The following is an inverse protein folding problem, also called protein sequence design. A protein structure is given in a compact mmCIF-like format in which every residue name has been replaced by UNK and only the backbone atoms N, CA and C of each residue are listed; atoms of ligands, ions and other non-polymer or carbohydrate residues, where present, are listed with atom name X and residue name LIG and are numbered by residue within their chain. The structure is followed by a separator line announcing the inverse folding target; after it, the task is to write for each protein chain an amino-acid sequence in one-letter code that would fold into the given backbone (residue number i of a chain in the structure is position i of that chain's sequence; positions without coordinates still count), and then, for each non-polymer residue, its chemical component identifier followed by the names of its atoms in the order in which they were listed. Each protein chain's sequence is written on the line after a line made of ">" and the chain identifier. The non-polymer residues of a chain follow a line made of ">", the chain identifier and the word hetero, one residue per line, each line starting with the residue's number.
data_IF_289648944986
#
_entry.id   IF_289648944986
#
_cell.length_a   1.000
_cell.length_b   1.000
_cell.length_c   1.000
_cell.angle_alpha   90.00
_cell.angle_beta   90.00
_cell.angle_gamma   90.00
#
_symmetry.space_group_name_H-M   'P 1'
#
loop_
_entity.id
_entity.type
_entity.pdbx_description
1 polymer ?
#
# COMPACT_ATOMS: atom_id res chain seq x y z
N UNK A 1 -20.67 8.17 -14.50
CA UNK A 1 -21.51 6.72 -15.52
C UNK A 1 -21.38 5.54 -15.00
N UNK A 2 -20.87 4.94 -14.59
CA UNK A 2 -20.41 3.46 -14.40
C UNK A 2 -21.51 3.67 -12.97
N UNK A 3 -21.47 4.63 -12.32
CA UNK A 3 -22.88 3.94 -11.50
C UNK A 3 -24.25 4.18 -11.39
N UNK A 4 -24.70 4.72 -12.64
CA UNK A 4 -25.80 4.98 -13.51
C UNK A 4 -26.73 3.76 -14.06
N UNK A 5 -24.91 2.69 -14.71
CA UNK A 5 -25.72 1.18 -15.08
C UNK A 5 -25.68 0.06 -14.22
N UNK A 6 -26.62 -0.98 -14.39
CA UNK A 6 -26.74 -2.15 -13.37
C UNK A 6 -25.53 -2.80 -13.29
N UNK A 7 -25.22 -3.00 -12.10
CA UNK A 7 -24.44 -3.75 -11.46
C UNK A 7 -23.58 -4.72 -12.75
N UNK A 8 -24.88 -5.95 -12.94
CA UNK A 8 -24.48 -6.82 -13.52
C UNK A 8 -23.88 -6.70 -15.09
N UNK A 9 -24.22 -5.24 -15.64
CA UNK A 9 -24.08 -4.97 -16.84
C UNK A 9 -22.45 -4.23 -16.96
N UNK A 10 -22.10 -3.60 -15.18
CA UNK A 10 -20.83 -3.40 -15.50
C UNK A 10 -19.93 -4.28 -15.12
N UNK A 11 -19.74 -5.52 -14.26
CA UNK A 11 -19.40 -6.75 -14.35
C UNK A 11 -19.23 -7.70 -15.63
N UNK A 12 -20.04 -8.05 -16.51
CA UNK A 12 -20.02 -8.93 -17.75
C UNK A 12 -19.85 -7.94 -18.65
N UNK A 13 -20.18 -6.87 -18.86
CA UNK A 13 -20.05 -5.90 -20.18
C UNK A 13 -18.93 -5.03 -20.22
N UNK A 14 -18.88 -4.06 -19.44
CA UNK A 14 -18.14 -3.32 -19.41
C UNK A 14 -16.75 -3.08 -18.82
N UNK A 15 -16.60 -4.51 -17.72
CA UNK A 15 -14.96 -4.95 -17.07
C UNK A 15 -14.64 -5.41 -17.94
N UNK A 16 -14.94 -6.26 -18.90
CA UNK A 16 -14.45 -7.94 -20.18
C UNK A 16 -13.93 -6.40 -21.37
N UNK A 17 -14.49 -5.24 -21.15
CA UNK A 17 -13.53 -3.83 -22.27
C UNK A 17 -12.73 -3.46 -22.10
N UNK A 18 -12.97 -2.97 -20.31
CA UNK A 18 -11.63 -2.55 -20.11
C UNK A 18 -10.34 -3.25 -19.67
N UNK A 19 -10.79 -4.49 -19.56
CA UNK A 19 -9.79 -5.75 -19.31
C UNK A 19 -8.53 -5.58 -20.81
N UNK A 20 -9.30 -5.24 -21.59
CA UNK A 20 -8.87 -5.63 -23.19
C UNK A 20 -7.48 -4.31 -23.35
N UNK A 21 -7.61 -3.24 -22.50
CA UNK A 21 -6.74 -1.91 -22.44
C UNK A 21 -5.12 -2.38 -21.29
N UNK A 22 -5.77 -3.03 -20.99
CA UNK A 22 -4.60 -3.67 -19.64
C UNK A 22 -3.27 -4.33 -20.73
N UNK A 23 -3.15 -4.66 -21.66
CA UNK A 23 -2.09 -4.48 -22.31
C UNK A 23 -1.34 -3.42 -22.44
N UNK A 24 -2.22 -2.36 -22.35
CA UNK A 24 -1.30 -1.05 -23.12
C UNK A 24 -0.80 -0.42 -21.59
N UNK A 25 0.28 -0.69 -21.18
CA UNK A 25 0.92 0.06 -19.18
C UNK A 25 0.44 1.49 -19.54
N UNK A 26 0.70 2.71 -20.61
CA UNK A 26 0.34 3.79 -20.66
C UNK A 26 -1.31 3.99 -20.34
N UNK A 27 -2.04 3.07 -20.88
CA UNK A 27 -3.43 3.31 -20.80
C UNK A 27 -4.16 2.93 -19.06
N UNK A 28 -3.91 2.16 -18.66
CA UNK A 28 -3.71 1.50 -17.60
C UNK A 28 -4.47 2.40 -16.49
N UNK A 29 -3.69 3.55 -15.85
CA UNK A 29 -4.15 4.91 -15.39
C UNK A 29 -5.14 5.42 -15.12
N UNK A 30 -6.03 5.12 -16.75
CA UNK A 30 -6.81 5.96 -16.95
C UNK A 30 -8.25 4.62 -16.87
N UNK A 31 -8.10 4.34 -17.28
CA UNK A 31 -9.32 2.76 -17.04
C UNK A 31 -9.12 2.27 -15.68
N UNK A 32 -7.85 2.02 -15.04
CA UNK A 32 -7.95 1.30 -13.72
C UNK A 32 -9.08 2.01 -12.79
N UNK A 33 -9.10 3.25 -12.49
CA UNK A 33 -10.04 4.21 -11.56
C UNK A 33 -11.45 3.39 -11.82
N UNK A 34 -11.76 2.96 -13.22
CA UNK A 34 -12.88 2.90 -13.47
C UNK A 34 -13.58 1.40 -12.77
N UNK A 35 -12.33 0.47 -13.05
CA UNK A 35 -12.39 -0.78 -12.93
C UNK A 35 -12.54 -0.80 -11.13
N UNK A 36 -11.59 0.02 -10.50
CA UNK A 36 -11.41 -0.14 -8.99
C UNK A 36 -13.18 0.74 -8.44
N UNK A 37 -13.63 1.23 -8.94
CA UNK A 37 -14.58 2.16 -8.51
C UNK A 37 -15.77 0.95 -8.77
N UNK A 38 -15.94 -0.15 -9.21
CA UNK A 38 -16.90 -1.73 -9.07
C UNK A 38 -16.73 -2.30 -7.68
N UNK A 39 -15.45 -2.15 -7.35
CA UNK A 39 -15.55 -2.98 -5.99
C UNK A 39 -16.13 -2.72 -4.88
N UNK A 40 -16.46 -1.22 -4.91
CA UNK A 40 -17.47 -1.15 -3.92
C UNK A 40 -18.87 -1.81 -4.22
N UNK A 41 -19.17 -2.29 -5.21
CA UNK A 41 -20.63 -3.32 -5.01
C UNK A 41 -20.32 -4.79 -5.31
N UNK A 42 -18.99 -5.01 -5.19
CA UNK A 42 -18.74 -7.04 -5.51
C UNK A 42 -18.56 -7.18 -4.27
N UNK A 43 -18.89 -8.53 -4.34
CA UNK A 43 -18.70 -9.55 -3.21
C UNK A 43 -17.39 -10.43 -3.30
N UNK A 44 -16.94 -10.66 -2.85
CA UNK A 44 -15.57 -11.32 -2.39
C UNK A 44 -15.73 -12.45 -3.31
N UNK A 45 -16.48 -13.30 -3.82
CA UNK A 45 -16.88 -14.62 -5.03
C UNK A 45 -16.21 -13.91 -6.39
N UNK A 46 -17.36 -13.01 -6.09
CA UNK A 46 -17.31 -11.59 -7.68
C UNK A 46 -15.70 -11.30 -8.11
N UNK A 47 -15.31 -10.33 -7.10
CA UNK A 47 -14.37 -10.06 -6.95
C UNK A 47 -13.36 -11.42 -7.09
N UNK A 48 -13.01 -12.15 -6.83
CA UNK A 48 -11.83 -13.43 -6.93
C UNK A 48 -12.10 -14.16 -8.28
N UNK A 49 -13.71 -14.39 -8.81
CA UNK A 49 -13.71 -14.78 -10.34
C UNK A 49 -13.73 -14.11 -11.52
N UNK A 50 -14.17 -12.66 -11.17
CA UNK A 50 -14.21 -11.91 -12.28
C UNK A 50 -13.30 -10.56 -12.18
N UNK A 51 -12.76 -10.26 -11.17
CA UNK A 51 -11.64 -9.09 -11.63
C UNK A 51 -10.37 -9.07 -11.07
N UNK A 52 -9.88 -10.17 -10.06
CA UNK A 52 -8.89 -10.31 -9.36
C UNK A 52 -7.92 -11.26 -10.81
N UNK A 53 -8.56 -12.08 -11.34
CA UNK A 53 -7.19 -12.62 -12.42
C UNK A 53 -6.88 -11.82 -13.40
N UNK A 54 -7.76 -10.50 -13.48
CA UNK A 54 -7.00 -9.45 -14.46
C UNK A 54 -6.51 -8.42 -13.67
N UNK A 55 -6.36 -8.50 -12.28
CA UNK A 55 -5.89 -7.12 -11.85
C UNK A 55 -4.85 -7.59 -11.29
N UNK A 56 -4.32 -9.28 -11.34
CA UNK A 56 -3.03 -9.66 -11.06
C UNK A 56 -1.73 -9.46 -11.17
N UNK A 57 -1.75 -9.34 -13.04
CA UNK A 57 -0.82 -8.72 -13.47
C UNK A 57 -0.58 -7.00 -13.59
N UNK A 58 -1.81 -6.62 -13.37
CA UNK A 58 -1.37 -4.83 -12.96
C UNK A 58 -1.06 -4.98 -11.79
N UNK A 59 -0.89 -5.42 -10.48
CA UNK A 59 -0.87 -5.43 -9.16
C UNK A 59 1.14 -5.67 -9.62
N UNK A 60 1.70 -6.60 -10.66
CA UNK A 60 3.30 -6.14 -10.91
C UNK A 60 3.75 -4.98 -11.63
N UNK A 61 2.92 -4.40 -12.39
CA UNK A 61 3.17 -3.30 -13.04
C UNK A 61 4.13 -2.17 -12.44
N UNK A 62 5.50 -1.75 -12.53
CA UNK A 62 5.74 -0.88 -11.99
C UNK A 62 6.02 0.59 -12.95
N UNK A 63 6.21 0.46 -14.04
CA UNK A 63 5.74 2.05 -15.01
C UNK A 63 4.37 1.75 -15.69
N UNK A 64 3.66 2.91 -16.02
CA UNK A 64 3.58 3.84 -15.22
C UNK A 64 3.26 3.98 -13.79
N UNK A 65 3.99 4.94 -13.25
CA UNK A 65 4.25 4.44 -11.67
C UNK A 65 2.30 5.52 -10.56
N UNK A 66 1.60 6.21 -11.84
CA UNK A 66 0.49 6.13 -11.59
C UNK A 66 -0.35 5.09 -11.04
N UNK A 67 -0.20 3.88 -11.99
CA UNK A 67 -0.50 2.40 -11.50
C UNK A 67 -0.52 2.46 -10.15
N UNK A 68 0.71 2.01 -9.83
CA UNK A 68 0.91 1.93 -8.21
C UNK A 68 -0.12 2.87 -7.48
N UNK A 69 -0.51 4.23 -7.47
CA UNK A 69 -0.88 4.97 -7.30
C UNK A 69 -1.99 5.12 -6.81
N UNK A 70 -3.03 4.50 -8.34
CA UNK A 70 -4.13 4.29 -8.28
C UNK A 70 -4.62 3.16 -7.48
N UNK A 71 -4.08 2.02 -7.59
CA UNK A 71 -4.31 1.26 -7.11
C UNK A 71 -3.88 1.15 -4.97
N UNK A 72 -3.20 2.00 -4.94
CA UNK A 72 -3.11 2.10 -3.27
C UNK A 72 -4.09 3.44 -2.94
N UNK A 73 -4.55 4.17 -3.41
CA UNK A 73 -5.67 5.15 -3.22
C UNK A 73 -7.14 4.20 -2.70
N UNK A 74 -7.24 2.86 -3.38
CA UNK A 74 -8.46 2.29 -2.58
C UNK A 74 -7.72 0.93 -2.36
N UNK A 75 -6.28 1.02 -1.49
CA UNK A 75 -5.81 -0.47 -0.79
C UNK A 75 -7.02 -0.77 0.12
N UNK A 76 -7.86 -0.43 0.76
CA UNK A 76 -8.69 -0.54 1.69
C UNK A 76 -9.96 -1.57 1.33
N UNK A 77 -9.90 -0.86 -0.34
CA UNK A 77 -11.30 -2.18 -0.74
C UNK A 77 -10.78 -3.26 -1.19
N UNK A 78 -9.13 -3.37 -1.65
CA UNK A 78 -8.92 -4.20 -2.09
C UNK A 78 -8.52 -5.64 -0.83
N UNK A 79 -7.74 -4.70 -0.05
CA UNK A 79 -7.74 -5.89 1.20
C UNK A 79 -8.50 -6.66 2.57
N UNK A 80 -10.10 -5.82 2.00
CA UNK A 80 -10.99 -6.42 2.23
C UNK A 80 -11.80 -7.32 1.47
N UNK A 81 -11.21 -7.06 -0.13
CA UNK A 81 -11.86 -8.10 -0.26
C UNK A 81 -11.18 -9.63 -1.08
N UNK A 82 -9.89 -9.17 -1.06
CA UNK A 82 -8.30 -9.88 -1.01
C UNK A 82 -8.82 -10.98 0.43
N UNK A 83 -8.12 -12.50 -0.58
CA UNK A 83 -8.48 -13.41 0.77
C UNK A 83 -6.52 -13.08 1.19
N UNK A 84 -6.44 -13.76 2.33
CA UNK A 84 -5.00 -13.84 3.12
C UNK A 84 -3.68 -14.18 1.98
N UNK A 85 -3.98 -15.22 1.50
CA UNK A 85 -3.12 -15.97 0.46
C UNK A 85 -3.14 -14.35 -0.64
N UNK A 86 -3.69 -14.20 -1.16
CA UNK A 86 -3.74 -13.20 -2.32
C UNK A 86 -2.74 -11.85 -1.57
N UNK A 87 -2.87 -11.45 -0.77
CA UNK A 87 -2.30 -10.54 0.08
C UNK A 87 -1.46 -10.71 0.47
N UNK A 88 -0.45 -12.14 0.83
CA UNK A 88 0.45 -12.38 0.54
C UNK A 88 1.46 -12.23 -0.47
N UNK A 89 0.97 -13.12 -1.38
CA UNK A 89 1.50 -13.23 -2.45
C UNK A 89 1.68 -12.15 -3.72
N UNK A 90 0.30 -11.05 -3.65
CA UNK A 90 0.41 -10.20 -4.81
C UNK A 90 0.21 -8.95 -3.93
N UNK A 91 -0.35 -8.36 -2.93
CA UNK A 91 -0.39 -7.31 -2.32
C UNK A 91 1.50 -7.23 -1.63
N UNK A 92 1.36 -7.72 -0.64
CA UNK A 92 2.43 -7.42 0.01
C UNK A 92 3.87 -6.58 -0.81
N UNK A 93 4.22 -7.51 -1.67
CA UNK A 93 5.12 -7.17 -2.88
C UNK A 93 4.88 -5.99 -3.49
N UNK A 94 3.70 -5.62 -3.89
CA UNK A 94 3.44 -4.22 -4.30
C UNK A 94 3.85 -3.00 -3.09
N UNK A 95 3.36 -3.60 -2.12
CA UNK A 95 3.35 -2.77 -1.00
C UNK A 95 5.15 -2.15 -0.74
N UNK A 96 5.75 -3.25 -1.01
CA UNK A 96 6.90 -3.35 -0.74
C UNK A 96 7.58 -2.17 -2.14
N UNK A 97 7.37 -2.66 -3.05
CA UNK A 97 7.42 -1.45 -4.03
C UNK A 97 7.36 0.05 -4.23
N UNK A 98 5.65 -0.11 -3.20
CA UNK A 98 5.78 1.33 -2.99
C UNK A 98 6.39 2.42 -2.01
N UNK A 99 6.91 1.70 -0.72
CA UNK A 99 8.20 2.07 -0.22
C UNK A 99 9.14 2.04 -0.13
N UNK A 100 9.87 1.48 -1.65
CA UNK A 100 10.42 1.90 -2.25
C UNK A 100 10.80 2.84 -3.46
N UNK A 101 9.63 3.03 -3.45
CA UNK A 101 9.28 4.61 -4.59
C UNK A 101 9.63 5.73 -4.06
N UNK A 102 10.09 6.87 -5.27
CA UNK A 102 10.51 7.56 -5.11
C UNK A 102 9.38 8.60 -5.05
N UNK A 103 7.85 8.55 -5.03
CA UNK A 103 6.84 9.27 -5.13
C UNK A 103 6.59 9.07 -3.20
N UNK A 104 6.63 10.32 -2.79
CA UNK A 104 6.24 10.52 -1.01
C UNK A 104 4.67 10.18 -1.20
N UNK A 105 3.68 10.99 -1.78
CA UNK A 105 2.50 9.96 -1.89
C UNK A 105 2.44 8.71 -1.59
N UNK A 106 2.97 7.94 -2.57
CA UNK A 106 2.95 6.45 -2.26
C UNK A 106 3.24 6.15 -1.42
N UNK A 107 4.51 6.14 -0.48
CA UNK A 107 4.80 5.92 0.40
C UNK A 107 4.11 6.05 1.82
N UNK A 108 3.62 7.02 1.61
CA UNK A 108 2.66 7.59 2.80
C UNK A 108 1.11 6.75 3.02
N UNK A 109 0.44 6.41 1.57
CA UNK A 109 -0.28 5.57 1.24
C UNK A 109 -0.48 4.22 1.66
N UNK A 110 1.30 3.93 1.81
CA UNK A 110 1.49 2.32 2.46
C UNK A 110 1.87 2.13 3.46
N UNK A 111 2.13 3.45 3.92
CA UNK A 111 2.49 3.54 5.48
C UNK A 111 1.11 3.66 6.23
N UNK A 112 0.19 4.18 5.50
CA UNK A 112 -1.12 3.98 6.33
C UNK A 112 -1.87 2.72 6.29
N UNK A 113 -1.54 1.66 5.15
CA UNK A 113 -1.86 0.36 4.79
C UNK A 113 -1.07 -0.56 5.55
N UNK A 114 0.12 -0.27 5.80
CA UNK A 114 0.68 -1.53 6.52
C UNK A 114 -0.01 -2.11 7.81
N UNK A 115 -0.18 -1.10 9.08
CA UNK A 115 -1.07 -1.59 9.88
C UNK A 115 -1.67 -2.80 9.64
N UNK A 116 -2.82 -2.05 9.12
CA UNK A 116 -4.29 -2.90 8.77
C UNK A 116 -4.04 -4.48 8.03
N UNK A 117 -2.75 -5.30 7.84
CA UNK A 117 -2.05 -6.24 7.35
C UNK A 117 -1.09 -6.97 7.81
N UNK A 118 -0.53 -5.90 9.03
CA UNK A 118 0.68 -6.73 10.11
C UNK A 118 0.65 -7.71 10.66
N UNK A 119 -0.57 -9.19 11.42
CA UNK A 119 -0.44 -10.13 11.15
C UNK A 119 -0.65 -10.71 10.41
N UNK A 120 -1.01 -10.62 8.92
CA UNK A 120 -0.33 -11.58 7.56
C UNK A 120 0.62 -11.64 7.03
N UNK A 121 1.48 -10.59 7.51
CA UNK A 121 3.00 -10.69 6.67
C UNK A 121 3.81 -11.39 8.00
N UNK A 122 4.27 -12.61 7.08
CA UNK A 122 5.14 -13.37 7.81
C UNK A 122 6.78 -12.58 9.27
N UNK A 123 6.65 -13.02 10.31
CA UNK A 123 7.99 -12.08 11.15
C UNK A 123 9.18 -11.68 10.02
N UNK A 124 9.82 -12.90 9.19
CA UNK A 124 11.00 -12.32 8.96
C UNK A 124 10.66 -11.25 7.56
N UNK A 125 9.71 -11.17 6.90
CA UNK A 125 9.45 -10.51 5.57
C UNK A 125 9.57 -9.02 6.21
N UNK A 126 8.37 -8.60 8.11
CA UNK A 126 8.45 -8.29 8.52
C UNK A 126 9.43 -7.21 9.14
N UNK A 127 10.56 -7.92 9.38
CA UNK A 127 11.75 -7.97 10.11
C UNK A 127 12.88 -7.58 8.67
N UNK A 128 13.48 -8.41 8.40
CA UNK A 128 14.30 -7.99 7.16
C UNK A 128 13.86 -7.08 5.78
N UNK A 129 12.82 -6.69 5.12
CA UNK A 129 11.87 -6.44 4.31
C UNK A 129 11.36 -4.92 4.47
N UNK A 130 10.54 -5.12 5.62
CA UNK A 130 9.15 -3.90 5.66
C UNK A 130 10.14 -2.81 6.93
N UNK A 131 10.07 -3.27 8.09
CA UNK A 131 11.14 -2.33 8.85
C UNK A 131 12.19 -1.65 8.48
N UNK A 132 13.02 -2.23 8.11
CA UNK A 132 14.50 -1.53 7.01
C UNK A 132 14.25 -0.74 6.31
N UNK A 133 13.11 -1.11 5.64
CA UNK A 133 12.73 0.45 4.43
C UNK A 133 11.92 1.06 5.22
N UNK A 134 10.79 1.50 6.15
CA UNK A 134 10.13 2.18 6.74
C UNK A 134 11.47 3.34 7.17
N UNK A 135 12.40 2.50 8.18
CA UNK A 135 13.53 3.13 9.00
C UNK A 135 14.27 4.17 7.73
N UNK A 136 15.19 3.63 6.32
CA UNK A 136 15.34 4.37 5.76
C UNK A 136 14.77 5.70 5.42
N UNK A 137 13.19 5.31 5.09
CA UNK A 137 12.34 7.08 4.62
C UNK A 137 12.37 7.35 6.20
N UNK A 138 12.38 7.12 6.80
CA UNK A 138 12.45 7.85 8.21
C UNK A 138 13.67 8.89 8.79
N UNK A 139 14.67 7.82 8.17
CA UNK A 139 16.12 8.85 8.33
C UNK A 139 16.76 9.67 7.39
N UNK A 140 15.41 9.37 6.23
CA UNK A 140 15.97 10.63 5.03
C UNK A 140 15.79 12.00 5.67
N UNK A 141 17.02 12.84 5.68
CA UNK A 141 17.55 14.41 5.69
C UNK A 141 16.66 15.34 5.55
N UNK A 142 15.63 16.30 6.15
CA UNK A 142 15.02 17.24 5.52
C UNK A 142 15.53 17.92 4.46
N UNK A 143 16.87 18.29 4.35
CA UNK A 143 17.42 18.37 2.08
C UNK A 143 17.06 17.67 1.52
N UNK A 144 17.04 16.00 1.60
CA UNK A 144 16.93 15.24 0.26
C UNK A 144 15.66 15.04 -0.13
N UNK A 145 14.84 15.99 -0.18
CA UNK A 145 13.02 15.61 -0.52
C UNK A 145 12.41 15.02 -0.21
N UNK A 146 12.59 14.92 1.21
CA UNK A 146 11.73 13.69 2.01
C UNK A 146 10.61 14.61 2.95
N UNK A 147 9.47 15.11 2.94
CA UNK A 147 8.41 16.11 3.35
C UNK A 147 8.79 15.22 5.39
N UNK A 148 7.98 16.34 6.02
CA UNK A 148 8.05 15.47 7.46
C UNK A 148 6.29 14.64 7.30
N UNK A 149 5.58 14.75 6.60
CA UNK A 149 4.59 14.15 6.86
C UNK A 149 4.57 12.82 6.35
N UNK A 150 5.20 11.89 5.55
CA UNK A 150 6.17 10.79 5.55
C UNK A 150 6.98 10.94 6.54
N UNK A 151 7.53 11.21 7.43
CA UNK A 151 8.78 11.07 8.15
C UNK A 151 7.54 10.77 9.89
N UNK A 152 6.63 11.44 9.76
CA UNK A 152 5.78 10.74 10.83
C UNK A 152 4.68 10.28 10.69
N UNK A 153 4.63 9.73 9.27
CA UNK A 153 3.91 8.60 8.87
C UNK A 153 4.38 7.19 9.59
N UNK A 154 5.84 7.08 9.47
CA UNK A 154 6.48 6.06 9.47
C UNK A 154 6.46 6.03 10.69
N UNK A 155 6.94 7.03 11.10
CA UNK A 155 6.52 7.22 13.11
C UNK A 155 5.14 6.07 13.52
N UNK A 156 4.15 6.51 13.49
CA UNK A 156 3.00 6.42 13.73
C UNK A 156 2.71 4.62 12.66
N UNK A 157 3.03 4.38 11.88
CA UNK A 157 3.22 3.09 11.38
C UNK A 157 3.99 2.41 12.26
N UNK A 158 4.97 2.44 12.63
CA UNK A 158 5.83 1.83 13.33
C UNK A 158 4.67 1.48 14.81
N UNK A 159 4.12 2.59 15.26
CA UNK A 159 3.74 2.89 16.32
C UNK A 159 2.52 2.05 16.68
N UNK A 160 1.76 1.89 15.63
CA UNK A 160 0.19 0.78 15.28
C UNK A 160 0.56 -0.46 15.21
N UNK A 161 1.96 -0.59 14.97
CA UNK A 161 2.70 -2.38 14.75
C UNK A 161 2.90 -2.56 15.50
N UNK A 162 3.53 -2.07 16.38
CA UNK A 162 4.10 -2.68 17.52
C UNK A 162 3.33 -3.54 18.95
N UNK A 163 2.05 -3.37 18.44
CA UNK A 163 1.68 -4.70 19.35
C UNK A 163 1.82 -6.02 19.40
N UNK A 164 1.74 -6.40 17.48
CA UNK A 164 1.81 -7.31 17.02
C UNK A 164 3.57 -7.44 16.71
N UNK A 165 4.12 -6.97 17.14
CA UNK A 165 5.65 -7.17 16.30
C UNK A 165 6.63 -7.99 17.88
N UNK A 166 7.46 -8.75 17.39
CA UNK A 166 8.24 -9.70 18.48
C UNK A 166 8.85 -8.51 19.64
N UNK A 167 9.39 -8.95 20.94
CA UNK A 167 9.58 -8.16 21.68
C UNK A 167 11.11 -7.42 21.11
N UNK A 168 11.71 -8.89 20.89
CA UNK A 168 12.91 -8.22 20.42
C UNK A 168 13.36 -7.39 19.10
N UNK A 169 12.46 -7.54 17.93
CA UNK A 169 12.37 -6.61 17.05
C UNK A 169 12.39 -5.47 18.33
N UNK A 170 11.11 -5.28 19.07
CA UNK A 170 11.08 -3.82 19.50
C UNK A 170 12.00 -3.52 20.23
N UNK A 171 12.96 -4.36 21.18
CA UNK A 171 13.68 -3.76 21.90
C UNK A 171 15.61 -3.44 21.34
N UNK A 172 15.83 -4.41 20.08
CA UNK A 172 16.85 -4.31 19.56
C UNK A 172 16.79 -3.70 18.41
N UNK A 173 15.81 -3.00 17.72
CA UNK A 173 15.51 -2.24 16.17
C UNK A 173 14.72 -0.95 16.39
N UNK A 174 13.79 -1.39 16.98
CA UNK A 174 12.61 -0.07 17.11
C UNK A 174 13.07 0.78 18.06
N UNK A 175 13.73 0.72 18.96
CA UNK A 175 14.09 1.71 20.50
C UNK A 175 15.36 2.05 20.32
N UNK A 176 16.25 1.36 19.73
CA UNK A 176 17.88 2.43 19.17
C UNK A 176 17.18 3.08 17.97
N UNK A 177 16.31 3.14 16.98
CA UNK A 177 15.87 3.73 15.94
C UNK A 177 15.32 4.93 16.37
N UNK A 178 14.53 4.84 17.26
CA UNK A 178 13.54 6.11 17.85
C UNK A 178 14.80 7.02 18.00
N UNK A 179 16.03 6.39 18.95
CA UNK A 179 17.15 7.40 19.55
C UNK A 179 17.93 8.29 18.20
N UNK A 180 18.37 7.32 16.80
CA UNK A 180 18.61 8.32 15.74
C UNK A 180 17.82 9.01 15.08
N UNK A 181 16.63 9.42 14.88
CA UNK A 181 15.80 9.91 14.21
C UNK A 181 15.67 11.48 14.77
N UNK A 182 16.38 12.63 13.71
CA UNK A 182 17.10 14.02 13.88
C UNK A 182 15.53 14.92 14.47
N UNK A 183 14.96 15.12 15.40
CA UNK A 183 14.50 15.60 16.28
C UNK A 183 14.22 17.37 16.17
N UNK A 184 15.30 17.79 16.07
CA UNK A 184 16.12 19.28 16.00
C UNK A 184 14.67 19.90 15.20
N UNK A 185 13.78 20.77 15.42
CA UNK A 185 13.20 21.94 14.96
C UNK A 185 11.90 21.11 14.30
N UNK A 186 11.56 19.88 14.91
CA UNK A 186 10.09 19.37 14.31
C UNK A 186 9.56 18.85 15.45
N UNK A 187 9.03 19.46 16.01
CA UNK A 187 7.72 19.47 17.43
C UNK A 187 6.81 17.95 16.82
N UNK A 188 6.27 17.74 15.28
CA UNK A 188 5.53 16.91 15.04
C UNK A 188 5.94 15.27 15.15
N UNK A 189 7.82 15.60 15.20
CA UNK A 189 8.53 14.34 15.19
C UNK A 189 8.74 13.72 17.00
N UNK A 190 8.55 14.90 17.50
CA UNK A 190 8.93 14.44 19.32
C UNK A 190 7.73 14.18 19.50
N UNK A 191 6.35 14.61 18.82
CA UNK A 191 5.07 14.65 19.58
C UNK A 191 4.50 12.76 18.83
N UNK A 192 5.20 12.27 17.92
CA UNK A 192 5.04 11.07 17.71
C UNK A 192 5.93 9.58 18.12
N UNK A 193 7.08 10.32 18.82
CA UNK A 193 7.72 9.61 19.74
C UNK A 193 7.44 9.48 20.98
N UNK A 194 7.16 10.34 21.70
CA UNK A 194 6.48 10.29 22.92
C UNK A 194 4.56 9.59 23.21
#
# INVERSE_FOLDING_TARGET
>A
VLQKMPYRVVLHRVLPCLYKEFVNAPMIPFVLPSVLQTLEQSTPEEFSEHILPHLKPVLTLEEPPQISLVLMQRIDILLKLCSADVIKKDIVPMLTRALDSKTEQLQELCLAALPSIDTLIDSPTMKNVIIPRIKKICLKSPGSGSSLSVRVNCLLCLAKMLEHLDKWIVLDQILPFLQEIPHSGEPAILMAII
#
